data_IF_698960656139
#
_entry.id   IF_698960656139
#
_cell.length_a   1.000
_cell.length_b   1.000
_cell.length_c   1.000
_cell.angle_alpha   90.00
_cell.angle_beta   90.00
_cell.angle_gamma   90.00
#
_symmetry.space_group_name_H-M   'P 1'
#
loop_
_entity.id
_entity.type
_entity.pdbx_description
1 polymer ?
#
# COMPACT_ATOMS: atom_id res chain seq x y z
N UNK A 1 55.33 6.15 46.12
CA UNK A 1 55.01 5.10 45.19
C UNK A 1 53.69 4.75 46.05
N UNK A 2 52.47 5.37 44.82
CA UNK A 2 51.38 4.98 45.20
C UNK A 2 50.67 4.87 43.49
N UNK A 3 49.36 3.84 44.16
CA UNK A 3 49.48 2.60 43.25
C UNK A 3 48.16 2.69 42.25
N UNK A 4 48.19 1.97 41.04
CA UNK A 4 47.53 2.23 39.54
C UNK A 4 45.82 2.00 40.28
N UNK A 5 44.81 3.06 39.39
CA UNK A 5 43.62 3.31 39.29
C UNK A 5 43.08 1.55 38.43
N UNK A 6 42.92 0.65 38.77
CA UNK A 6 42.18 -0.42 37.86
C UNK A 6 40.71 0.05 37.97
N UNK A 7 41.14 0.08 36.36
CA UNK A 7 39.45 -0.13 35.88
C UNK A 7 39.20 -1.21 36.31
N UNK A 8 37.66 -1.44 36.56
CA UNK A 8 37.20 -3.19 36.71
C UNK A 8 36.59 -2.89 35.47
N UNK A 9 37.96 -3.64 34.63
CA UNK A 9 37.16 -4.23 32.94
C UNK A 9 36.65 -5.80 33.68
N UNK A 10 35.24 -6.16 34.27
CA UNK A 10 34.87 -7.58 34.24
C UNK A 10 33.99 -7.43 36.16
N UNK A 11 32.85 -6.46 35.66
CA UNK A 11 31.58 -7.26 36.55
C UNK A 11 30.98 -8.06 35.13
N UNK A 12 30.91 -9.22 35.39
CA UNK A 12 30.04 -9.96 34.65
C UNK A 12 28.56 -9.76 34.43
N UNK A 13 28.99 -8.99 33.36
CA UNK A 13 26.93 -8.47 32.94
C UNK A 13 26.20 -9.27 33.28
N UNK A 14 25.09 -8.99 34.18
CA UNK A 14 24.26 -9.60 34.58
C UNK A 14 23.20 -10.25 33.68
N UNK A 15 22.96 -11.48 33.41
CA UNK A 15 22.16 -11.86 32.32
C UNK A 15 21.11 -11.18 31.69
N UNK A 16 20.18 -9.98 33.30
CA UNK A 16 19.29 -8.85 32.95
C UNK A 16 19.31 -7.60 32.23
N UNK A 17 20.83 -7.53 32.04
CA UNK A 17 21.93 -6.61 31.56
C UNK A 17 22.17 -7.03 30.23
N UNK A 18 21.87 -8.12 29.48
CA UNK A 18 22.29 -8.61 28.63
C UNK A 18 21.08 -8.94 27.79
N UNK A 19 19.73 -9.14 28.17
CA UNK A 19 18.68 -9.71 27.57
C UNK A 19 17.98 -8.00 27.73
N UNK A 20 18.33 -6.95 28.29
CA UNK A 20 18.07 -5.43 28.21
C UNK A 20 18.53 -4.52 27.06
N UNK A 21 19.99 -5.30 27.14
CA UNK A 21 20.49 -4.71 25.87
C UNK A 21 20.24 -5.60 23.98
N UNK A 22 19.75 -6.35 24.32
CA UNK A 22 19.54 -7.12 23.27
C UNK A 22 18.14 -6.70 22.59
N UNK A 23 17.33 -6.55 23.90
CA UNK A 23 15.98 -6.00 23.51
C UNK A 23 16.02 -4.80 22.94
N UNK A 24 16.57 -3.77 23.23
CA UNK A 24 17.06 -2.41 23.44
C UNK A 24 17.39 -2.74 21.29
N UNK A 25 18.66 -3.11 21.21
CA UNK A 25 18.89 -3.30 20.10
C UNK A 25 17.85 -4.01 18.65
N UNK A 26 17.32 -4.73 19.24
CA UNK A 26 16.06 -5.36 18.08
C UNK A 26 14.90 -3.96 17.95
N UNK A 27 14.72 -3.19 19.13
CA UNK A 27 13.82 -2.28 19.34
C UNK A 27 14.49 -1.69 18.37
N UNK A 28 15.52 -0.77 18.39
CA UNK A 28 16.68 -0.15 17.33
C UNK A 28 16.45 -0.59 15.98
N UNK A 29 16.46 -2.06 15.95
CA UNK A 29 16.36 -2.38 14.59
C UNK A 29 15.07 -2.47 13.71
N UNK A 30 13.85 -2.71 14.59
CA UNK A 30 12.73 -2.62 13.88
C UNK A 30 12.34 -0.91 13.89
N UNK A 31 12.44 -0.26 14.32
CA UNK A 31 12.66 1.25 14.31
C UNK A 31 13.08 1.60 12.78
N UNK A 32 14.32 1.34 12.25
CA UNK A 32 15.12 1.14 11.50
C UNK A 32 14.08 0.61 10.09
N UNK A 33 13.40 -0.50 10.29
CA UNK A 33 12.60 -1.52 9.19
C UNK A 33 11.70 -0.65 9.11
N UNK A 34 10.70 -0.39 10.00
CA UNK A 34 9.00 0.28 10.01
C UNK A 34 10.15 1.89 9.29
N UNK A 35 11.28 2.71 9.36
CA UNK A 35 11.44 4.16 8.72
C UNK A 35 11.73 3.59 7.60
N UNK A 36 12.47 2.60 7.02
CA UNK A 36 12.50 2.27 5.89
C UNK A 36 11.35 1.59 4.61
N UNK A 37 10.53 1.27 5.31
CA UNK A 37 9.11 0.79 4.90
C UNK A 37 8.32 1.88 4.32
N UNK A 38 8.70 2.91 5.34
CA UNK A 38 7.75 4.15 5.21
C UNK A 38 8.53 4.95 4.44
N UNK A 39 9.75 5.34 4.16
CA UNK A 39 10.42 5.71 3.31
C UNK A 39 9.93 5.25 1.96
N UNK A 40 9.61 4.00 1.79
CA UNK A 40 9.72 3.00 0.47
C UNK A 40 7.81 3.14 0.20
N UNK A 41 7.03 3.49 1.05
CA UNK A 41 5.58 3.64 0.75
C UNK A 41 5.88 4.89 0.38
N UNK A 42 6.17 5.97 0.79
CA UNK A 42 6.29 7.68 0.56
C UNK A 42 7.00 7.39 -1.09
N UNK A 43 7.80 6.78 -1.55
CA UNK A 43 8.63 6.52 -2.63
C UNK A 43 7.20 5.74 -3.70
N UNK A 44 6.71 4.99 -3.24
CA UNK A 44 5.75 4.48 -4.31
C UNK A 44 4.36 5.08 -4.54
N UNK A 45 4.18 5.84 -2.93
CA UNK A 45 2.82 6.88 -3.11
C UNK A 45 3.27 7.83 -4.11
N UNK A 46 4.38 8.27 -4.10
CA UNK A 46 4.75 9.46 -4.86
C UNK A 46 4.80 9.22 -6.34
N UNK A 47 5.25 7.94 -6.74
CA UNK A 47 5.59 7.07 -8.02
C UNK A 47 4.33 7.04 -8.76
N UNK A 48 3.36 6.57 -7.88
CA UNK A 48 1.49 6.17 -8.03
C UNK A 48 1.19 7.67 -8.23
N UNK A 49 1.61 8.58 -7.57
CA UNK A 49 0.84 9.60 -7.61
C UNK A 49 1.34 10.65 -8.73
N UNK A 50 2.40 10.75 -8.98
CA UNK A 50 3.19 11.32 -10.61
C UNK A 50 2.84 10.76 -11.36
N UNK A 51 2.51 9.41 -11.93
CA UNK A 51 2.30 8.75 -12.89
C UNK A 51 0.82 8.90 -13.34
N UNK A 52 0.03 8.77 -11.85
CA UNK A 52 -1.54 9.13 -12.01
C UNK A 52 -1.88 9.93 -12.30
N UNK A 53 -1.67 11.34 -11.99
CA UNK A 53 -1.85 12.70 -12.11
C UNK A 53 -1.40 12.93 -13.75
N UNK A 54 0.09 12.38 -13.96
CA UNK A 54 0.11 12.69 -15.18
C UNK A 54 -0.49 11.54 -16.51
N UNK A 55 -1.02 10.66 -15.66
CA UNK A 55 -1.51 10.01 -16.82
C UNK A 55 -3.60 10.65 -16.97
N UNK A 56 -3.71 11.18 -15.75
CA UNK A 56 -5.52 11.79 -15.54
C UNK A 56 -4.92 13.25 -17.01
N UNK A 57 -3.82 13.99 -16.94
CA UNK A 57 -3.22 15.22 -17.23
C UNK A 57 -3.66 14.62 -19.01
N UNK A 58 -2.99 14.00 -19.22
CA UNK A 58 -3.00 12.86 -20.78
C UNK A 58 -4.73 12.91 -21.49
N UNK A 59 -4.74 12.11 -20.52
CA UNK A 59 -6.48 11.85 -20.56
C UNK A 59 -7.64 13.23 -20.81
N UNK A 60 -7.16 14.22 -20.37
CA UNK A 60 -8.03 15.42 -20.52
C UNK A 60 -7.49 16.11 -21.66
N UNK A 61 -6.50 16.19 -22.03
CA UNK A 61 -5.42 16.56 -23.22
C UNK A 61 -6.04 15.68 -24.55
N UNK A 62 -6.38 14.47 -24.04
CA UNK A 62 -6.70 13.84 -25.38
C UNK A 62 -8.20 13.91 -25.66
N UNK A 63 -8.97 14.30 -24.31
CA UNK A 63 -10.26 14.32 -24.28
C UNK A 63 -10.92 15.47 -25.57
N UNK A 64 -10.21 16.78 -24.73
CA UNK A 64 -10.14 17.76 -25.30
C UNK A 64 -9.56 18.22 -26.72
N UNK A 65 -8.51 17.06 -26.74
CA UNK A 65 -8.66 16.82 -28.42
C UNK A 65 -9.20 16.36 -29.69
N UNK A 66 -9.96 15.50 -29.00
CA UNK A 66 -10.57 14.65 -30.21
C UNK A 66 -11.75 15.52 -31.32
N UNK A 67 -12.30 16.50 -30.92
CA UNK A 67 -13.13 17.35 -31.80
C UNK A 67 -11.99 17.61 -33.10
N UNK A 68 -11.24 18.43 -32.64
CA UNK A 68 -9.84 18.85 -33.46
C UNK A 68 -9.13 17.31 -34.57
N UNK A 69 -9.28 16.14 -33.87
CA UNK A 69 -8.90 15.18 -34.35
C UNK A 69 -9.93 14.83 -35.12
N UNK A 70 -11.28 14.63 -35.09
CA UNK A 70 -12.51 14.18 -35.81
C UNK A 70 -12.45 15.38 -36.99
N UNK A 71 -12.19 16.29 -37.10
CA UNK A 71 -12.14 17.57 -38.46
C UNK A 71 -11.06 16.95 -39.36
N UNK A 72 -9.86 16.71 -38.90
CA UNK A 72 -8.52 16.41 -39.39
C UNK A 72 -8.89 15.43 -40.12
N UNK A 73 -9.60 14.37 -39.69
CA UNK A 73 -9.90 12.97 -40.29
C UNK A 73 -11.06 13.32 -40.97
N UNK A 74 -11.80 13.89 -40.59
CA UNK A 74 -13.05 14.37 -42.03
C UNK A 74 -12.55 15.24 -43.09
N UNK A 75 -11.78 16.39 -43.04
CA UNK A 75 -10.82 16.67 -44.13
C UNK A 75 -10.35 15.64 -44.66
N UNK A 76 -9.48 14.92 -44.16
CA UNK A 76 -8.86 13.97 -44.71
C UNK A 76 -9.16 13.09 -45.89
N UNK A 77 -10.23 12.17 -45.04
CA UNK A 77 -11.59 11.44 -46.38
C UNK A 77 -11.97 12.36 -46.94
N UNK A 78 -12.12 13.83 -47.04
CA UNK A 78 -12.75 14.30 -47.99
C UNK A 78 -12.09 14.59 -49.41
N UNK A 79 -10.75 14.87 -48.74
CA UNK A 79 -9.65 14.85 -49.78
C UNK A 79 -8.93 13.78 -50.85
N UNK A 80 -9.24 12.35 -50.04
CA UNK A 80 -8.86 11.15 -50.65
C UNK A 80 -10.42 10.94 -52.03
N UNK A 81 -11.80 11.58 -51.24
CA UNK A 81 -12.81 10.34 -51.62
C UNK A 81 -13.77 11.84 -52.46
N UNK A 82 -13.78 12.56 -52.17
CA UNK A 82 -14.72 13.94 -52.90
C UNK A 82 -16.14 13.60 -52.38
N UNK A 83 -16.45 12.78 -51.73
CA UNK A 83 -17.87 12.39 -51.03
C UNK A 83 -18.33 13.49 -50.24
N UNK A 84 -19.86 13.64 -49.64
CA UNK A 84 -20.37 14.58 -49.19
C UNK A 84 -19.65 14.93 -47.55
N UNK A 85 -19.52 16.21 -47.35
CA UNK A 85 -18.78 16.06 -45.70
C UNK A 85 -19.69 15.86 -44.60
N UNK A 86 -21.13 15.34 -44.96
CA UNK A 86 -21.90 14.85 -43.60
C UNK A 86 -21.25 13.29 -43.04
N UNK A 87 -20.83 12.51 -44.94
CA UNK A 87 -20.55 11.43 -44.72
C UNK A 87 -19.11 11.47 -43.87
N UNK A 88 -18.82 12.07 -44.47
CA UNK A 88 -16.72 12.17 -43.54
C UNK A 88 -16.59 12.64 -42.31
N UNK A 89 -17.66 13.42 -41.84
CA UNK A 89 -17.84 12.92 -40.71
C UNK A 89 -18.05 12.19 -39.66
N UNK A 90 -19.19 11.75 -40.03
CA UNK A 90 -20.02 10.30 -39.74
C UNK A 90 -19.21 9.38 -39.97
N UNK A 91 -17.86 9.10 -40.73
CA UNK A 91 -17.06 7.78 -40.95
C UNK A 91 -16.03 8.53 -39.92
N UNK A 92 -15.61 9.24 -39.93
CA UNK A 92 -14.32 9.62 -38.67
C UNK A 92 -14.71 9.77 -37.22
N UNK A 93 -15.96 9.78 -36.86
CA UNK A 93 -17.06 9.67 -35.98
C UNK A 93 -16.60 8.18 -35.59
N UNK A 94 -16.84 7.66 -36.65
CA UNK A 94 -17.14 5.80 -36.20
C UNK A 94 -16.06 5.56 -36.46
N UNK A 95 -14.95 5.86 -36.93
CA UNK A 95 -13.48 5.49 -36.81
C UNK A 95 -12.56 5.79 -35.27
N UNK A 96 -13.33 6.90 -34.55
CA UNK A 96 -13.10 7.54 -33.50
C UNK A 96 -13.37 6.26 -32.18
N UNK A 97 -15.35 5.83 -32.46
CA UNK A 97 -15.76 5.19 -31.81
C UNK A 97 -14.96 4.26 -31.85
N UNK A 98 -14.67 3.37 -32.57
CA UNK A 98 -14.48 1.98 -33.35
C UNK A 98 -12.51 2.17 -32.25
N UNK A 99 -11.77 2.73 -32.29
CA UNK A 99 -10.50 3.10 -32.03
C UNK A 99 -10.42 3.07 -30.44
N UNK A 100 -11.29 3.87 -29.83
CA UNK A 100 -11.60 4.49 -28.74
C UNK A 100 -12.74 2.98 -28.21
N UNK A 101 -13.23 2.06 -28.58
CA UNK A 101 -13.69 0.69 -28.28
C UNK A 101 -12.40 -0.36 -28.07
N UNK A 102 -11.51 0.01 -28.80
CA UNK A 102 -9.99 -0.66 -28.89
C UNK A 102 -9.38 -0.76 -27.90
N UNK A 103 -9.26 0.83 -27.31
CA UNK A 103 -8.47 1.00 -26.23
C UNK A 103 -9.11 0.20 -25.20
N UNK A 104 -10.06 0.83 -24.71
CA UNK A 104 -10.95 0.29 -23.74
C UNK A 104 -11.19 -0.98 -23.31
N UNK A 105 -11.05 -1.96 -24.82
CA UNK A 105 -11.04 -3.29 -24.32
C UNK A 105 -9.45 -3.99 -24.09
N UNK A 106 -8.27 -3.42 -24.78
CA UNK A 106 -7.06 -3.69 -24.21
C UNK A 106 -6.88 -3.44 -22.61
N UNK A 107 -7.34 -1.72 -22.38
CA UNK A 107 -7.26 -1.41 -20.90
C UNK A 107 -7.90 -2.63 -20.34
N UNK A 108 -9.16 -3.19 -20.24
CA UNK A 108 -9.81 -4.04 -19.74
C UNK A 108 -9.08 -5.46 -19.35
N UNK A 109 -8.13 -5.89 -20.44
CA UNK A 109 -7.50 -6.95 -20.59
C UNK A 109 -6.20 -6.86 -19.75
N UNK A 110 -6.05 -5.81 -19.51
CA UNK A 110 -4.55 -5.50 -18.99
C UNK A 110 -5.26 -5.47 -17.44
N UNK A 111 -6.44 -4.43 -17.14
CA UNK A 111 -7.03 -4.43 -15.93
C UNK A 111 -7.65 -5.68 -15.31
N UNK A 112 -8.08 -6.91 -16.02
CA UNK A 112 -8.11 -7.90 -15.89
C UNK A 112 -6.96 -8.57 -15.43
N UNK A 113 -5.64 -8.69 -16.20
CA UNK A 113 -4.64 -9.48 -16.39
C UNK A 113 -3.90 -8.84 -14.82
N UNK A 114 -4.03 -7.76 -14.67
CA UNK A 114 -3.77 -6.79 -13.08
C UNK A 114 -5.09 -7.35 -12.01
N UNK A 115 -5.94 -7.91 -11.97
CA UNK A 115 -6.76 -8.56 -11.09
C UNK A 115 -5.99 -9.75 -11.41
N UNK A 116 -5.96 -10.72 -11.99
CA UNK A 116 -5.76 -12.23 -11.65
C UNK A 116 -4.23 -12.23 -11.21
N UNK A 117 -3.56 -11.07 -10.92
CA UNK A 117 -2.34 -11.13 -10.14
C UNK A 117 -3.08 -10.57 -8.69
N UNK A 118 -3.52 -11.46 -7.78
CA UNK A 118 -4.29 -11.36 -6.79
C UNK A 118 -2.92 -10.91 -5.98
N UNK A 119 -1.94 -10.10 -5.36
CA UNK A 119 -1.28 -9.82 -4.34
C UNK A 119 -1.64 -8.54 -3.83
N UNK A 120 -1.78 -7.59 -4.42
CA UNK A 120 -1.68 -6.37 -4.08
C UNK A 120 -3.66 -6.26 -3.00
N UNK A 121 -4.70 -6.73 -3.38
CA UNK A 121 -5.87 -7.22 -3.05
C UNK A 121 -6.44 -7.98 -1.91
N UNK A 122 -5.23 -9.39 -2.14
CA UNK A 122 -4.96 -10.66 -0.96
C UNK A 122 -4.34 -9.48 0.46
N UNK A 123 -3.86 -8.89 0.21
CA UNK A 123 -2.89 -8.56 1.25
C UNK A 123 -4.01 -7.10 1.69
N UNK A 124 -4.74 -6.34 1.03
CA UNK A 124 -5.50 -5.50 1.74
C UNK A 124 -6.86 -6.31 2.22
N UNK A 125 -6.66 -7.50 1.79
CA UNK A 125 -8.55 -8.22 2.46
C UNK A 125 -7.44 -8.91 3.53
N UNK A 126 -6.57 -9.41 3.66
CA UNK A 126 -5.83 -10.26 4.59
C UNK A 126 -5.81 -9.07 6.12
N UNK A 127 -5.10 -8.03 5.53
CA UNK A 127 -5.55 -6.82 6.49
C UNK A 127 -6.64 -6.40 7.30
N UNK A 128 -8.00 -6.70 6.66
CA UNK A 128 -8.65 -5.77 6.40
C UNK A 128 -9.79 -7.04 7.93
N UNK A 129 -9.03 -8.82 7.16
CA UNK A 129 -9.79 -9.38 8.29
C UNK A 129 -9.24 -9.92 9.32
N UNK A 130 -7.86 -9.28 9.93
CA UNK A 130 -6.67 -9.59 10.28
C UNK A 130 -7.13 -8.53 11.83
N UNK A 131 -7.46 -7.10 10.99
CA UNK A 131 -8.31 -5.50 11.64
C UNK A 131 -9.77 -6.43 12.29
N UNK A 132 -10.53 -6.79 11.34
CA UNK A 132 -11.77 -7.81 11.92
C UNK A 132 -11.78 -8.43 13.10
N UNK A 133 -11.06 -9.32 12.96
CA UNK A 133 -10.68 -10.20 14.38
C UNK A 133 -10.04 -9.70 15.65
N UNK A 134 -9.41 -8.65 15.40
CA UNK A 134 -9.07 -7.85 16.61
C UNK A 134 -9.80 -6.85 17.41
N UNK A 135 -10.91 -6.05 16.47
CA UNK A 135 -11.75 -5.27 16.94
C UNK A 135 -12.69 -6.36 17.50
N UNK A 136 -13.28 -7.65 17.65
CA UNK A 136 -13.54 -8.69 18.30
C UNK A 136 -13.15 -9.16 19.43
N UNK A 137 -11.66 -8.61 19.65
CA UNK A 137 -10.84 -9.58 20.65
C UNK A 137 -11.05 -8.13 21.58
N UNK A 138 -11.82 -8.04 22.35
CA UNK A 138 -11.99 -6.99 23.66
C UNK A 138 -11.61 -7.58 24.87
N UNK A 139 -10.59 -7.41 25.41
CA UNK A 139 -9.75 -7.69 26.39
C UNK A 139 -11.13 -8.01 27.72
N UNK A 140 -11.13 -9.62 27.28
CA UNK A 140 -11.64 -10.01 28.93
C UNK A 140 -11.49 -9.61 29.73
N UNK A 141 -11.57 -9.02 31.24
CA UNK A 141 -11.13 -8.72 32.37
C UNK A 141 -11.08 -10.34 32.76
N UNK A 142 -9.83 -10.50 33.12
CA UNK A 142 -9.74 -11.68 34.15
C UNK A 142 -10.27 -11.96 34.98
N UNK A 143 -11.55 -12.92 35.06
CA UNK A 143 -11.94 -13.46 36.04
C UNK A 143 -11.40 -14.05 37.04
N UNK A 144 -11.42 -13.80 38.10
CA UNK A 144 -10.09 -13.92 39.25
C UNK A 144 -10.62 -15.77 39.82
N UNK A 145 -9.87 -16.37 38.82
CA UNK A 145 -10.00 -17.71 39.58
C UNK A 145 -10.36 -18.29 40.88
N UNK A 146 -10.72 -19.17 40.92
CA UNK A 146 -10.94 -20.21 42.42
C UNK A 146 -9.73 -20.39 42.98
N UNK A 147 -8.54 -20.04 42.45
CA UNK A 147 -6.91 -20.54 42.93
C UNK A 147 -6.69 -19.30 43.52
N UNK A 148 -6.52 -18.22 43.13
CA UNK A 148 -6.51 -16.65 44.09
C UNK A 148 -7.45 -16.70 44.96
N UNK A 149 -8.63 -17.15 45.68
CA UNK A 149 -9.05 -17.04 46.65
C UNK A 149 -8.48 -18.84 47.50
N UNK A 150 -8.02 -19.23 46.74
CA UNK A 150 -7.58 -20.64 47.83
C UNK A 150 -5.99 -19.59 48.41
N UNK A 151 -5.29 -19.06 47.26
CA UNK A 151 -4.03 -18.58 47.84
C UNK A 151 -4.20 -17.58 48.72
N UNK A 152 -5.19 -16.79 48.63
CA UNK A 152 -5.61 -15.56 49.92
C UNK A 152 -5.94 -16.14 51.04
N UNK A 153 -6.87 -16.95 51.33
CA UNK A 153 -7.25 -18.08 52.04
C UNK A 153 -6.00 -18.71 52.77
N UNK A 154 -5.15 -19.56 51.98
CA UNK A 154 -4.11 -19.97 52.62
C UNK A 154 -3.20 -18.67 53.62
N UNK A 155 -2.95 -17.38 53.21
CA UNK A 155 -2.10 -16.60 53.86
C UNK A 155 -2.19 -15.75 54.53
N UNK A 156 -3.99 -15.98 54.88
CA UNK A 156 -4.84 -15.20 56.22
C UNK A 156 -5.01 -16.31 57.52
N UNK A 157 -4.75 -17.94 57.08
CA UNK A 157 -4.79 -18.53 58.13
C UNK A 157 -3.37 -18.89 58.60
N UNK A 158 -1.94 -18.22 58.55
CA UNK A 158 -0.85 -18.15 58.96
C UNK A 158 -0.98 -17.10 59.71
N UNK A 159 -1.20 -15.92 59.94
CA UNK A 159 -1.31 -15.00 60.74
C UNK A 159 -2.26 -15.00 62.10
#
# INVERSE_FOLDING_TARGET
>A
MSAPDGSPVGSERSIGQLFASATTELSALVHDEIALAKAQLKQDVRRGATSGGAFSAAGAVLLFSLPMLNFALAYGIRTWTGWNMAVCFLLSFAANVLFAGLLALIGLVFAKKAKKSKGPQKVAASMKETAGVLQYAKPHPRQPNSTDTAVEAVARSSS
#
